data_IF_349342589021
#
_entry.id   IF_349342589021
#
_cell.length_a   1.000
_cell.length_b   1.000
_cell.length_c   1.000
_cell.angle_alpha   90.00
_cell.angle_beta   90.00
_cell.angle_gamma   90.00
#
_symmetry.space_group_name_H-M   'P 1'
#
loop_
_entity.id
_entity.type
_entity.pdbx_description
1 polymer ?
#
# COMPACT_ATOMS: atom_id res chain seq x y z
N UNK A 1 -2.64 8.81 23.34
CA UNK A 1 -1.84 8.82 22.27
C UNK A 1 -1.52 10.17 21.63
N UNK A 2 -0.36 10.64 21.39
CA UNK A 2 -0.32 11.44 19.83
C UNK A 2 -1.45 11.69 18.83
N UNK A 3 -2.20 12.98 18.91
CA UNK A 3 -3.30 12.71 17.92
C UNK A 3 -2.53 13.05 16.75
N UNK A 4 -2.91 12.00 15.98
CA UNK A 4 -2.42 12.59 14.18
C UNK A 4 -2.98 14.16 13.55
N UNK A 5 -2.11 14.57 14.02
CA UNK A 5 -2.81 16.33 13.26
C UNK A 5 -2.34 16.47 12.20
N UNK A 6 -3.18 16.98 11.19
CA UNK A 6 -2.66 17.36 9.74
C UNK A 6 -3.21 16.02 8.74
N UNK A 7 -3.50 16.89 7.55
CA UNK A 7 -3.77 16.07 6.25
C UNK A 7 -2.44 15.36 6.22
N UNK A 8 -2.95 14.06 5.55
CA UNK A 8 -1.39 12.65 4.89
C UNK A 8 0.02 13.53 5.47
N UNK A 9 -0.30 13.72 7.06
CA UNK A 9 1.34 13.53 7.11
C UNK A 9 2.32 12.81 6.77
N UNK A 10 3.73 13.63 6.46
CA UNK A 10 4.76 13.15 6.38
C UNK A 10 4.84 11.63 7.82
N UNK A 11 5.97 10.77 7.50
CA UNK A 11 7.10 10.52 8.44
C UNK A 11 7.21 11.12 9.28
N UNK A 12 7.24 10.91 10.53
CA UNK A 12 8.22 11.22 11.61
C UNK A 12 9.33 10.83 11.72
N UNK A 13 10.17 11.44 12.43
CA UNK A 13 11.39 10.98 12.56
C UNK A 13 11.66 9.64 13.12
N UNK A 14 11.13 9.24 13.98
CA UNK A 14 10.91 8.11 14.32
C UNK A 14 10.22 6.76 13.53
N UNK A 15 9.41 7.56 12.79
CA UNK A 15 9.29 6.51 11.44
C UNK A 15 10.20 6.32 10.34
N UNK A 16 11.21 7.31 10.19
CA UNK A 16 12.35 7.17 9.46
C UNK A 16 12.80 6.41 9.78
N UNK A 17 13.36 6.41 11.44
CA UNK A 17 14.43 5.19 11.81
C UNK A 17 13.76 3.75 11.86
N UNK A 18 12.57 3.75 11.69
CA UNK A 18 11.94 2.91 11.65
C UNK A 18 12.09 2.19 10.30
N UNK A 19 11.56 2.54 9.49
CA UNK A 19 12.12 2.37 8.00
C UNK A 19 13.66 1.84 7.51
N UNK A 20 14.55 2.72 8.02
CA UNK A 20 16.27 1.85 7.91
C UNK A 20 16.22 0.65 8.35
N UNK A 21 15.09 0.51 9.82
CA UNK A 21 15.24 -0.92 10.70
C UNK A 21 15.08 -2.06 9.34
N UNK A 22 13.59 -1.48 8.89
CA UNK A 22 12.60 -2.24 7.80
C UNK A 22 13.64 -2.68 6.33
N UNK A 23 14.44 -1.70 6.31
CA UNK A 23 14.81 -1.82 4.68
C UNK A 23 16.82 -2.47 5.58
N UNK A 24 17.19 -2.60 6.36
CA UNK A 24 17.95 -3.51 6.71
C UNK A 24 17.69 -5.09 6.85
N UNK A 25 16.57 -5.00 7.24
CA UNK A 25 15.61 -6.71 7.31
C UNK A 25 15.21 -7.15 6.20
N UNK A 26 15.03 -6.12 5.24
CA UNK A 26 14.60 -6.79 3.65
C UNK A 26 15.36 -6.69 3.02
N UNK A 27 17.08 -6.42 2.98
CA UNK A 27 18.07 -6.06 1.91
C UNK A 27 18.31 -7.58 1.38
N UNK A 28 18.14 -8.59 1.92
CA UNK A 28 18.07 -9.96 1.41
C UNK A 28 17.41 -10.49 0.29
N UNK A 29 16.18 -9.67 0.52
CA UNK A 29 15.12 -10.42 0.00
C UNK A 29 14.87 -9.39 -1.23
N UNK A 30 15.55 -8.42 -1.32
CA UNK A 30 14.58 -7.15 -2.30
C UNK A 30 14.80 -8.17 -3.86
N UNK A 31 15.25 -8.61 -4.33
CA UNK A 31 15.53 -9.56 -5.34
C UNK A 31 14.21 -10.23 -5.48
N UNK A 32 13.88 -10.97 -4.31
CA UNK A 32 12.64 -12.13 -4.61
C UNK A 32 11.85 -11.30 -4.92
N UNK A 33 10.96 -9.98 -4.74
CA UNK A 33 9.85 -9.11 -4.73
C UNK A 33 9.77 -8.46 -6.28
N UNK A 34 8.67 -9.06 -7.57
CA UNK A 34 8.02 -8.85 -8.51
C UNK A 34 7.55 -7.48 -8.74
N UNK A 35 6.73 -7.25 -7.67
CA UNK A 35 6.29 -6.31 -7.41
C UNK A 35 6.26 -5.70 -6.29
N UNK A 36 5.81 -4.17 -6.16
CA UNK A 36 5.71 -3.07 -5.24
C UNK A 36 4.68 -2.73 -4.94
N UNK A 37 3.49 -2.81 -4.59
CA UNK A 37 2.26 -2.46 -4.37
C UNK A 37 1.97 -0.96 -3.18
N UNK A 38 1.86 -0.31 -3.63
CA UNK A 38 2.33 1.46 -2.54
C UNK A 38 0.29 1.63 -2.35
N UNK A 39 -0.11 1.97 -0.77
CA UNK A 39 -0.89 3.22 -0.83
C UNK A 39 -0.94 4.57 -1.63
N UNK A 40 -1.38 5.32 -2.02
CA UNK A 40 -0.96 6.67 -2.15
C UNK A 40 -0.88 7.05 -0.99
N UNK A 41 -0.99 7.00 0.16
CA UNK A 41 -0.77 7.64 1.27
C UNK A 41 0.82 8.17 1.55
N UNK A 42 1.31 9.38 1.56
CA UNK A 42 2.19 10.12 2.00
C UNK A 42 3.25 9.61 2.91
N UNK A 43 2.37 8.63 3.90
CA UNK A 43 3.58 7.81 4.80
C UNK A 43 4.22 6.39 4.40
N UNK A 44 2.98 5.98 3.45
CA UNK A 44 3.03 4.39 3.42
C UNK A 44 4.05 4.58 1.78
N UNK A 45 4.10 5.74 0.97
CA UNK A 45 4.80 6.27 -0.06
C UNK A 45 6.62 6.42 0.43
N UNK A 46 6.82 7.28 1.55
CA UNK A 46 7.81 7.05 2.26
C UNK A 46 7.89 6.17 2.77
N UNK A 47 7.34 5.07 3.13
CA UNK A 47 7.75 3.95 3.63
C UNK A 47 8.51 2.81 2.66
N UNK A 48 7.79 2.78 0.89
CA UNK A 48 8.21 2.35 0.40
C UNK A 48 9.67 2.77 -0.49
N UNK A 49 9.16 3.87 -0.81
CA UNK A 49 10.68 4.00 -1.48
C UNK A 49 12.12 4.34 0.05
N UNK A 50 11.51 4.38 1.28
CA UNK A 50 12.59 4.06 2.15
C UNK A 50 12.92 2.65 2.42
N UNK A 51 12.41 1.64 2.42
CA UNK A 51 12.70 0.37 2.80
C UNK A 51 12.71 -0.74 1.26
N UNK A 52 12.24 -0.19 0.56
CA UNK A 52 12.64 -1.04 -0.69
C UNK A 52 12.69 -0.34 -2.02
N UNK A 53 13.86 1.08 -1.83
CA UNK A 53 14.09 1.69 -2.89
C UNK A 53 15.36 0.23 -3.74
N UNK A 54 16.24 -0.19 -3.12
CA UNK A 54 17.06 -1.40 -3.68
C UNK A 54 16.09 -2.51 -4.57
N UNK A 55 15.05 -2.71 -4.60
CA UNK A 55 14.44 -3.39 -5.15
C UNK A 55 13.94 -3.11 -6.57
N UNK A 56 14.16 -4.31 -7.55
CA UNK A 56 14.55 -3.93 -8.92
C UNK A 56 12.97 -4.05 -9.73
N UNK A 57 12.36 -4.41 -8.84
CA UNK A 57 10.70 -4.65 -9.55
C UNK A 57 10.13 -3.44 -9.67
N UNK A 58 9.22 -3.01 -10.48
CA UNK A 58 7.92 -2.01 -10.60
C UNK A 58 7.52 -1.54 -9.21
N UNK A 59 7.30 -0.50 -9.32
CA UNK A 59 6.01 0.05 -8.42
C UNK A 59 4.73 0.28 -8.76
N UNK A 60 3.61 -0.06 -8.16
CA UNK A 60 2.17 0.76 -8.50
C UNK A 60 1.71 1.00 -7.31
N UNK A 61 0.90 1.76 -7.76
CA UNK A 61 -0.07 2.71 -6.71
C UNK A 61 -1.64 2.00 -7.06
N UNK A 62 -2.33 2.19 -6.05
CA UNK A 62 -3.40 1.40 -5.58
C UNK A 62 -4.15 2.14 -4.94
N UNK A 63 -5.16 2.97 -5.32
CA UNK A 63 -5.79 3.92 -3.96
C UNK A 63 -6.65 2.66 -3.10
N UNK A 64 -7.31 1.46 -3.27
CA UNK A 64 -7.74 0.46 -2.26
C UNK A 64 -6.73 0.18 -1.33
N UNK A 65 -5.63 0.35 -1.37
CA UNK A 65 -4.91 0.00 0.01
C UNK A 65 -5.06 1.52 0.82
N UNK A 66 -5.59 2.31 0.90
CA UNK A 66 -6.23 3.50 1.40
C UNK A 66 -6.45 2.77 3.11
N UNK A 67 -5.75 4.08 4.17
CA UNK A 67 -6.54 3.57 5.59
C UNK A 67 -7.98 3.62 5.43
N UNK A 68 -8.61 2.95 6.58
CA UNK A 68 -9.89 3.42 6.99
C UNK A 68 -9.51 4.97 7.35
N UNK A 69 -9.99 5.34 6.70
CA UNK A 69 -10.64 7.48 6.85
C UNK A 69 -11.32 7.60 8.39
N UNK A 70 -10.45 7.33 9.23
CA UNK A 70 -10.83 7.82 11.00
C UNK A 70 -10.22 8.47 11.56
N UNK A 71 -9.20 9.55 10.97
CA UNK A 71 -8.60 10.50 11.33
C UNK A 71 -8.25 11.40 10.24
N UNK A 72 -8.14 12.83 10.25
CA UNK A 72 -7.61 13.85 9.59
C UNK A 72 -6.57 13.38 8.63
N UNK A 73 -5.53 12.31 9.58
CA UNK A 73 -4.25 12.07 8.37
C UNK A 73 -4.49 10.69 7.63
N UNK A 74 -5.43 10.61 7.65
CA UNK A 74 -6.16 9.15 6.52
C UNK A 74 -6.51 9.76 5.57
N UNK A 75 -6.95 11.66 4.85
CA UNK A 75 -7.49 11.75 4.24
C UNK A 75 -6.00 12.10 2.73
N UNK A 76 -6.25 11.82 2.25
CA UNK A 76 -5.31 11.46 0.77
C UNK A 76 -4.80 13.11 0.66
N UNK A 77 -3.95 13.01 -0.68
CA UNK A 77 -3.44 14.22 -1.22
C UNK A 77 -3.98 13.87 -3.04
N UNK A 78 -3.99 14.91 -3.71
CA UNK A 78 -4.95 14.68 -4.74
C UNK A 78 -3.46 14.21 -6.03
N UNK A 79 -3.98 13.25 -7.19
CA UNK A 79 -3.03 12.49 -8.13
C UNK A 79 -2.22 13.65 -7.99
N UNK A 80 -2.08 15.01 -8.91
CA UNK A 80 -1.83 16.23 -8.99
C UNK A 80 -0.52 16.50 -8.04
N UNK A 81 -0.90 16.86 -6.79
CA UNK A 81 -0.52 16.91 -5.73
C UNK A 81 0.86 15.87 -5.43
N UNK A 82 0.53 14.67 -5.57
CA UNK A 82 1.36 13.70 -5.40
C UNK A 82 2.60 13.62 -6.11
N UNK A 83 1.91 13.79 -7.44
CA UNK A 83 2.96 13.57 -8.53
C UNK A 83 3.98 14.86 -8.53
N UNK A 84 3.22 16.16 -8.05
CA UNK A 84 4.27 17.17 -7.95
C UNK A 84 5.25 16.52 -6.81
N UNK A 85 5.05 15.98 -6.06
CA UNK A 85 5.67 16.08 -4.38
C UNK A 85 6.95 14.89 -4.76
N UNK A 86 6.53 13.86 -5.41
CA UNK A 86 7.08 12.62 -5.37
C UNK A 86 6.71 12.27 -6.80
N UNK A 87 8.03 12.93 -7.67
CA UNK A 87 8.24 13.00 -9.39
C UNK A 87 8.51 11.06 -9.92
N UNK A 88 9.04 10.99 -9.03
CA UNK A 88 9.18 9.26 -9.15
C UNK A 88 7.98 8.43 -9.24
N UNK A 89 7.03 9.03 -9.02
CA UNK A 89 5.42 8.64 -9.00
C UNK A 89 5.23 8.19 -10.73
N UNK A 90 5.71 9.26 -11.55
CA UNK A 90 5.39 9.31 -12.65
C UNK A 90 5.87 7.97 -13.53
N UNK A 91 6.56 7.17 -13.22
CA UNK A 91 7.13 6.16 -13.43
C UNK A 91 6.71 4.72 -12.95
N UNK A 92 5.83 4.36 -11.99
CA UNK A 92 4.83 3.77 -11.11
C UNK A 92 3.75 3.31 -12.21
N UNK A 93 3.51 2.43 -12.04
CA UNK A 93 2.58 1.16 -12.74
C UNK A 93 1.33 2.06 -12.02
N UNK A 94 0.17 2.29 -12.70
CA UNK A 94 -1.02 2.78 -12.27
C UNK A 94 -1.57 3.84 -12.01
N UNK A 95 -0.23 5.15 -12.10
CA UNK A 95 -0.18 6.34 -11.27
C UNK A 95 -1.26 7.02 -12.31
N UNK A 96 -1.35 7.09 -13.75
CA UNK A 96 -2.30 7.67 -14.65
C UNK A 96 -3.56 6.98 -14.35
N UNK A 97 -3.98 5.79 -13.76
CA UNK A 97 -5.66 5.28 -13.52
C UNK A 97 -5.80 5.44 -11.97
N UNK A 98 -4.71 6.52 -11.28
CA UNK A 98 -5.63 7.10 -10.01
C UNK A 98 -6.57 8.31 -10.48
N UNK A 99 -7.52 8.21 -9.53
CA UNK A 99 -8.55 9.28 -9.96
C UNK A 99 -7.81 10.52 -9.15
N UNK A 100 -8.12 11.71 -9.35
CA UNK A 100 -7.35 12.86 -9.10
C UNK A 100 -7.94 12.78 -7.34
N UNK A 101 -9.22 12.37 -7.00
CA UNK A 101 -9.69 12.72 -6.00
C UNK A 101 -10.04 10.91 -5.31
N UNK A 102 -8.86 9.92 -4.78
CA UNK A 102 -8.36 8.41 -4.61
C UNK A 102 -9.44 8.12 -3.09
N UNK A 103 -9.58 8.92 -2.44
CA UNK A 103 -9.93 9.00 -1.37
C UNK A 103 -11.45 8.71 -1.03
N UNK A 104 -11.80 8.44 0.08
CA UNK A 104 -13.52 8.91 0.08
C UNK A 104 -13.76 9.74 0.80
N UNK A 105 -14.54 10.90 0.69
CA UNK A 105 -15.16 11.90 1.31
C UNK A 105 -15.89 12.15 1.92
N UNK A 106 -16.48 10.70 2.92
CA UNK A 106 -17.49 10.57 3.43
C UNK A 106 -16.60 10.06 5.15
N UNK A 107 -16.65 10.79 6.29
CA UNK A 107 -15.52 10.87 7.39
C UNK A 107 -16.00 9.26 7.95
N UNK A 108 -16.81 8.23 7.64
CA UNK A 108 -16.37 7.26 8.05
C UNK A 108 -16.52 5.87 6.71
N UNK A 109 -15.73 5.48 6.39
CA UNK A 109 -15.28 4.26 5.49
C UNK A 109 -15.91 3.17 5.80
N UNK A 110 -16.58 2.54 5.84
CA UNK A 110 -17.92 1.48 6.35
C UNK A 110 -17.10 0.74 5.23
N UNK A 111 -16.41 0.73 3.84
CA UNK A 111 -16.34 -0.05 2.67
C UNK A 111 -14.71 -0.77 2.91
N UNK A 112 -14.02 -0.62 3.72
CA UNK A 112 -13.18 -0.94 3.72
C UNK A 112 -13.06 -3.15 3.69
N UNK A 113 -14.19 -3.61 4.31
CA UNK A 113 -14.39 -5.14 3.77
C UNK A 113 -14.19 -5.52 2.31
N UNK A 114 -15.49 -4.40 1.40
CA UNK A 114 -15.51 -4.98 0.30
C UNK A 114 -13.96 -4.22 -0.28
N UNK A 115 -13.51 -3.46 -0.17
CA UNK A 115 -12.10 -2.78 -0.06
C UNK A 115 -10.73 -4.09 -0.67
N UNK A 116 -10.82 -4.82 0.58
CA UNK A 116 -10.39 -6.15 0.83
C UNK A 116 -10.75 -6.74 0.29
N UNK A 117 -12.00 -7.44 -0.29
CA UNK A 117 -12.42 -8.25 -1.00
C UNK A 117 -11.66 -8.07 -2.57
N UNK A 118 -12.05 -7.01 -2.83
CA UNK A 118 -11.84 -6.51 -4.49
C UNK A 118 -9.77 -6.48 -4.45
N UNK A 119 -9.28 -6.00 -3.48
CA UNK A 119 -7.78 -6.52 -3.33
C UNK A 119 -7.59 -7.87 -3.19
N UNK A 120 -8.14 -8.45 -2.55
CA UNK A 120 -7.85 -10.27 -2.97
C UNK A 120 -7.87 -10.80 -4.15
N UNK A 121 -8.81 -10.11 -5.11
CA UNK A 121 -9.09 -11.14 -6.19
C UNK A 121 -8.05 -10.10 -6.99
N UNK A 122 -8.14 -9.07 -6.85
CA UNK A 122 -7.00 -8.63 -7.72
C UNK A 122 -5.29 -9.05 -7.28
N UNK A 123 -5.10 -9.23 -6.16
CA UNK A 123 -3.76 -10.42 -6.08
C UNK A 123 -3.86 -11.27 -6.69
N UNK A 124 -4.98 -12.36 -6.26
CA UNK A 124 -4.89 -13.84 -6.90
C UNK A 124 -5.00 -13.58 -8.44
N UNK A 125 -5.39 -13.07 -9.21
CA UNK A 125 -5.18 -12.67 -10.45
C UNK A 125 -3.98 -12.43 -10.91
N UNK A 126 -2.76 -11.92 -10.02
CA UNK A 126 -1.75 -11.64 -10.02
C UNK A 126 -0.28 -12.84 -11.07
N UNK A 127 0.29 -12.57 -11.99
CA UNK A 127 1.33 -13.53 -12.12
C UNK A 127 2.09 -13.35 -11.51
N UNK A 128 2.56 -12.35 -10.49
CA UNK A 128 3.97 -12.21 -9.76
C UNK A 128 3.44 -13.94 -8.10
N UNK A 129 4.72 -14.18 -8.07
CA UNK A 129 4.69 -14.69 -6.75
C UNK A 129 5.02 -14.35 -5.82
N UNK A 130 6.06 -12.95 -5.58
CA UNK A 130 6.26 -12.38 -4.42
C UNK A 130 6.24 -11.13 -4.61
N UNK A 131 4.77 -10.34 -3.67
CA UNK A 131 5.00 -8.83 -4.27
C UNK A 131 4.68 -8.28 -2.72
N UNK A 132 5.05 -7.49 -2.51
CA UNK A 132 5.00 -6.37 -1.57
C UNK A 132 4.08 -5.44 -1.58
N UNK A 133 3.49 -5.59 -0.44
CA UNK A 133 2.01 -4.45 -0.22
C UNK A 133 2.44 -3.88 1.03
N UNK A 134 2.55 -2.49 0.78
CA UNK A 134 2.91 -1.10 1.22
C UNK A 134 1.45 -0.75 1.47
N UNK A 135 0.80 -0.67 2.69
CA UNK A 135 -0.14 -0.34 3.12
C UNK A 135 -0.69 0.48 4.71
N UNK A 136 -1.87 -0.10 5.43
CA UNK A 136 -1.94 0.23 6.82
C UNK A 136 -2.85 -0.65 7.43
N UNK A 137 -2.66 0.00 8.61
CA UNK A 137 -3.41 -1.37 9.90
C UNK A 137 -4.34 -2.18 9.65
N UNK A 138 -5.51 -1.13 9.49
CA UNK A 138 -7.00 -1.97 9.46
C UNK A 138 -7.33 -2.60 8.01
N UNK A 139 -6.73 -1.92 7.25
CA UNK A 139 -6.48 -2.72 6.02
C UNK A 139 -6.05 -4.22 5.99
N UNK A 140 -4.48 -4.33 6.36
CA UNK A 140 -3.92 -5.36 6.85
C UNK A 140 -4.77 -6.54 7.84
N UNK A 141 -5.26 -5.75 8.72
CA UNK A 141 -6.04 -6.46 9.71
C UNK A 141 -6.89 -7.33 8.83
N UNK A 142 -8.06 -7.05 7.72
CA UNK A 142 -8.68 -7.68 7.46
C UNK A 142 -8.32 -8.61 5.91
N UNK A 143 -7.50 -7.78 5.70
CA UNK A 143 -6.30 -8.73 4.38
C UNK A 143 -5.61 -9.39 5.02
N UNK A 144 -5.23 -9.86 6.41
CA UNK A 144 -4.26 -11.28 6.61
C UNK A 144 -5.12 -11.78 7.90
N UNK A 145 -6.37 -11.88 8.00
CA UNK A 145 -7.04 -12.62 8.35
C UNK A 145 -7.17 -12.28 10.50
N UNK A 146 -7.46 -10.89 10.76
CA UNK A 146 -7.45 -10.25 11.64
C UNK A 146 -6.20 -10.11 12.37
N UNK A 147 -5.00 -10.28 12.04
CA UNK A 147 -3.59 -9.64 12.56
C UNK A 147 -3.27 -8.58 12.43
N UNK A 148 -2.57 -8.25 13.49
CA UNK A 148 -2.44 -6.81 13.27
C UNK A 148 -0.81 -6.46 13.61
N UNK A 149 -0.37 -5.95 12.22
CA UNK A 149 1.31 -5.58 12.15
C UNK A 149 1.70 -4.25 13.46
N UNK A 150 2.69 -4.24 13.89
CA UNK A 150 3.34 -3.27 14.52
C UNK A 150 3.20 -2.16 13.49
N UNK A 151 4.03 -0.98 14.25
CA UNK A 151 4.40 0.00 13.80
C UNK A 151 5.50 0.03 12.54
N UNK A 152 5.34 0.13 11.35
CA UNK A 152 6.20 -0.31 10.68
C UNK A 152 6.76 -1.93 10.40
N UNK A 153 6.02 -2.69 10.88
CA UNK A 153 5.96 -3.87 10.91
C UNK A 153 5.70 -4.64 9.52
N UNK A 154 6.16 -6.21 9.48
CA UNK A 154 6.38 -6.98 7.93
C UNK A 154 6.05 -8.58 8.49
N UNK A 155 5.41 -8.98 7.55
CA UNK A 155 4.53 -10.06 7.83
C UNK A 155 4.45 -10.94 6.23
N UNK A 156 5.39 -11.72 6.38
CA UNK A 156 5.40 -12.68 4.99
C UNK A 156 3.95 -13.71 4.84
N UNK A 157 3.06 -14.04 4.08
CA UNK A 157 1.76 -14.16 4.16
C UNK A 157 2.06 -15.68 2.40
N UNK A 158 2.09 -16.78 2.54
CA UNK A 158 1.59 -17.32 1.40
C UNK A 158 0.13 -17.62 1.29
N UNK A 159 0.05 -16.96 0.29
CA UNK A 159 -1.10 -16.60 -0.31
C UNK A 159 -1.60 -17.44 -1.33
N UNK A 160 -2.84 -18.15 -1.26
CA UNK A 160 -3.31 -19.16 -1.96
C UNK A 160 -4.42 -18.43 -2.84
N UNK A 161 -4.52 -18.66 -4.11
CA UNK A 161 -5.38 -18.18 -4.78
C UNK A 161 -6.63 -19.54 -4.59
N UNK A 162 -8.05 -19.02 -4.58
CA UNK A 162 -8.65 -20.24 -4.52
C UNK A 162 -9.24 -20.73 -5.80
N UNK A 163 -8.99 -21.92 -5.47
CA UNK A 163 -8.91 -23.16 -7.31
C UNK A 163 -9.68 -22.35 -7.89
N UNK A 164 -10.83 -21.47 -7.96
CA UNK A 164 -11.77 -20.65 -9.51
C UNK A 164 -11.83 -19.37 -9.63
N UNK A 165 -10.63 -19.49 -9.80
CA UNK A 165 -10.95 -18.07 -11.10
C UNK A 165 -10.63 -19.37 -12.39
N UNK A 166 -11.62 -19.44 -13.08
CA UNK A 166 -11.38 -19.63 -14.21
C UNK A 166 -11.09 -18.91 -15.33
N UNK A 167 -9.68 -18.59 -15.94
CA UNK A 167 -9.82 -17.60 -16.75
C UNK A 167 -11.00 -17.32 -17.60
N UNK A 168 -11.42 -16.56 -17.69
CA UNK A 168 -12.44 -16.27 -18.84
C UNK A 168 -11.49 -15.33 -19.54
N UNK A 169 -10.96 -16.20 -20.82
CA UNK A 169 -10.30 -16.06 -21.44
C UNK A 169 -11.07 -15.27 -22.57
N UNK A 170 -10.60 -13.63 -22.73
CA UNK A 170 -10.63 -12.80 -23.46
C UNK A 170 -11.26 -13.82 -24.94
N UNK A 171 -12.32 -13.12 -25.36
CA UNK A 171 -12.82 -13.71 -26.64
C UNK A 171 -12.42 -12.49 -27.96
#
# INVERSE_FOLDING_TARGET
GAGCAGVAPPLTAAGEGQVGELAASLSAHLTEIELVVVSPLTRALQTATGALAGSPAPFMLNGRLRERLGAPCDTGRSRSELLRDFPSLGSWLGHDALDEVWWTRSFVEWRVPERVEEFRKWLSARPEQCIAVVGHGAFFQLLIGGRKLRNCGVQWVEWKAPDSFERVAAA
#
